data_IF_034934335525
#
_entry.id   IF_034934335525
#
_cell.length_a   1.000
_cell.length_b   1.000
_cell.length_c   1.000
_cell.angle_alpha   90.00
_cell.angle_beta   90.00
_cell.angle_gamma   90.00
#
_symmetry.space_group_name_H-M   'P 1'
#
loop_
_entity.id
_entity.type
_entity.pdbx_description
1 polymer ?
#
# COMPACT_ATOMS: atom_id res chain seq x y z
N UNK A 1 6.91 -4.51 38.58
CA UNK A 1 6.71 -4.22 37.15
C UNK A 1 7.65 -3.62 36.40
N UNK A 2 8.33 -4.14 35.56
CA UNK A 2 10.00 -3.50 34.68
C UNK A 2 9.15 -3.04 33.61
N UNK A 3 8.79 -1.99 33.18
CA UNK A 3 8.64 -1.30 31.31
C UNK A 3 10.02 -1.14 30.76
N UNK A 4 10.15 -1.78 29.40
CA UNK A 4 11.44 -1.19 28.98
C UNK A 4 11.02 -0.66 27.70
N UNK A 5 11.57 0.25 27.20
CA UNK A 5 10.56 1.43 25.36
C UNK A 5 12.15 0.98 25.09
N UNK A 6 12.10 0.55 23.92
CA UNK A 6 12.90 0.14 22.84
C UNK A 6 12.86 1.21 21.70
N UNK A 7 13.68 2.09 21.01
CA UNK A 7 13.29 2.68 20.21
C UNK A 7 14.19 2.06 18.59
N UNK A 8 13.44 2.11 18.08
CA UNK A 8 14.08 0.89 16.05
C UNK A 8 13.96 2.18 14.77
N UNK A 9 14.87 2.33 15.06
CA UNK A 9 15.12 3.96 13.74
C UNK A 9 14.95 3.10 12.01
N UNK A 10 15.10 1.61 12.36
CA UNK A 10 15.18 1.14 10.93
C UNK A 10 14.26 0.16 10.78
N UNK A 11 13.11 0.19 9.34
CA UNK A 11 12.75 -0.82 9.01
C UNK A 11 13.10 -2.51 9.28
N UNK A 12 14.37 -2.68 9.11
CA UNK A 12 15.50 -3.81 9.19
C UNK A 12 15.60 -4.34 10.67
N UNK A 13 15.70 -3.40 11.60
CA UNK A 13 15.81 -3.27 13.06
C UNK A 13 14.64 -4.29 13.88
N UNK A 14 13.35 -3.13 13.31
CA UNK A 14 12.01 -3.92 13.68
C UNK A 14 11.92 -4.82 13.27
N UNK A 15 12.35 -5.51 12.45
CA UNK A 15 11.94 -6.73 11.76
C UNK A 15 12.85 -8.15 12.28
N UNK A 16 13.90 -7.68 12.75
CA UNK A 16 14.98 -8.69 13.62
C UNK A 16 14.32 -8.48 15.13
N UNK A 17 13.65 -7.77 15.50
CA UNK A 17 13.09 -7.40 16.79
C UNK A 17 12.46 -8.18 16.91
N UNK A 18 11.15 -7.93 15.97
CA UNK A 18 9.64 -8.90 15.77
C UNK A 18 10.33 -10.42 15.57
N UNK A 19 11.01 -10.99 14.97
CA UNK A 19 11.89 -12.16 15.36
C UNK A 19 12.51 -12.73 16.66
N UNK A 20 13.03 -11.60 17.42
CA UNK A 20 13.22 -12.18 18.55
C UNK A 20 12.01 -12.56 19.39
N UNK A 21 11.07 -11.25 19.33
CA UNK A 21 9.97 -11.43 20.51
C UNK A 21 9.23 -13.19 19.64
N UNK A 22 9.62 -13.82 18.29
CA UNK A 22 8.40 -14.77 18.41
C UNK A 22 9.42 -15.77 19.13
N UNK A 23 10.33 -15.86 18.99
CA UNK A 23 11.62 -16.63 19.77
C UNK A 23 11.23 -16.53 21.01
N UNK A 24 11.54 -15.52 21.66
CA UNK A 24 11.10 -15.71 23.31
C UNK A 24 9.66 -16.16 23.45
N UNK A 25 8.55 -15.79 22.57
CA UNK A 25 6.92 -16.62 22.71
C UNK A 25 7.46 -17.82 22.19
N UNK A 26 7.98 -18.51 21.87
CA UNK A 26 8.42 -20.17 21.68
C UNK A 26 8.74 -20.58 22.98
N UNK A 27 9.78 -20.09 23.43
CA UNK A 27 10.57 -20.81 24.56
C UNK A 27 9.81 -20.23 26.10
N UNK A 28 8.77 -19.63 26.28
CA UNK A 28 7.91 -18.65 27.41
C UNK A 28 6.75 -19.84 27.71
N UNK A 29 7.15 -19.97 28.86
CA UNK A 29 6.07 -20.91 29.61
C UNK A 29 4.35 -20.33 30.05
N UNK A 30 4.56 -18.56 30.60
CA UNK A 30 3.41 -18.75 30.49
C UNK A 30 2.59 -18.02 29.02
N UNK A 31 1.00 -18.62 29.15
CA UNK A 31 0.40 -18.68 27.70
C UNK A 31 -0.07 -17.38 27.70
N UNK A 32 -0.39 -16.24 28.27
CA UNK A 32 -0.58 -15.13 28.58
C UNK A 32 0.82 -14.13 27.90
N UNK A 33 1.84 -14.15 28.35
CA UNK A 33 2.89 -13.58 27.52
C UNK A 33 3.25 -13.94 27.08
N UNK A 34 3.64 -15.45 26.48
CA UNK A 34 3.59 -15.55 24.46
C UNK A 34 2.66 -15.28 23.89
N UNK A 35 1.26 -14.66 24.10
CA UNK A 35 0.41 -14.60 23.44
C UNK A 35 0.70 -12.96 22.93
N UNK A 36 0.95 -12.07 24.42
CA UNK A 36 1.75 -10.76 24.13
C UNK A 36 2.47 -10.97 23.26
N UNK A 37 3.84 -11.29 23.37
CA UNK A 37 5.08 -11.17 22.10
C UNK A 37 4.59 -11.56 20.80
N UNK A 38 3.92 -12.48 20.69
CA UNK A 38 2.93 -12.74 19.50
C UNK A 38 2.62 -11.84 18.26
N UNK A 39 1.84 -11.29 19.64
CA UNK A 39 0.63 -9.61 19.26
C UNK A 39 2.04 -8.79 18.67
N UNK A 40 3.02 -8.66 19.91
CA UNK A 40 3.52 -6.89 19.59
C UNK A 40 4.71 -7.52 18.19
N UNK A 41 4.99 -8.86 18.46
CA UNK A 41 5.95 -9.09 16.99
C UNK A 41 5.16 -8.93 15.46
N UNK A 42 3.76 -9.42 15.36
CA UNK A 42 2.65 -9.02 14.28
C UNK A 42 2.24 -7.35 14.12
N UNK A 43 2.64 -6.69 14.96
CA UNK A 43 2.38 -5.07 14.99
C UNK A 43 3.82 -4.77 14.54
N UNK A 44 5.14 -4.99 14.90
CA UNK A 44 5.95 -4.62 14.12
C UNK A 44 6.51 -4.99 12.72
N UNK A 45 6.10 -6.32 12.71
CA UNK A 45 5.98 -6.83 11.17
C UNK A 45 4.69 -5.54 10.12
N UNK A 46 3.82 -5.69 10.72
CA UNK A 46 2.88 -4.78 10.02
C UNK A 46 3.63 -3.32 9.79
N UNK A 47 4.20 -2.52 10.42
CA UNK A 47 4.49 -0.97 10.72
C UNK A 47 6.03 -1.56 9.96
N UNK A 48 6.75 -2.48 9.52
CA UNK A 48 7.77 -2.61 8.95
C UNK A 48 7.56 -3.33 7.33
N UNK A 49 6.54 -3.83 7.55
CA UNK A 49 5.87 -4.22 5.88
C UNK A 49 6.49 -3.01 5.10
N UNK A 50 6.98 -2.94 3.89
CA UNK A 50 6.87 -2.20 2.66
C UNK A 50 5.45 -2.30 2.76
N UNK A 51 4.96 -0.95 2.40
CA UNK A 51 3.40 -0.56 2.11
C UNK A 51 3.09 -1.24 0.81
N UNK A 52 2.24 -2.15 0.56
CA UNK A 52 2.24 -3.20 -0.67
C UNK A 52 1.63 -2.16 -1.67
N UNK A 53 2.83 -1.53 -2.49
CA UNK A 53 2.51 -0.91 -3.68
C UNK A 53 1.71 -2.16 -4.60
N UNK A 54 0.64 -1.75 -4.21
CA UNK A 54 -0.37 -2.92 -5.60
C UNK A 54 0.18 -2.26 -7.05
N UNK A 55 1.16 -3.64 -7.57
CA UNK A 55 1.72 -3.22 -8.86
C UNK A 55 0.56 -4.33 -10.04
N UNK A 56 -0.02 -3.40 -10.56
CA UNK A 56 -1.08 -4.22 -11.39
C UNK A 56 -0.15 -5.29 -12.33
N UNK A 57 -0.61 -6.47 -12.22
CA UNK A 57 0.54 -7.30 -13.56
C UNK A 57 -0.13 -7.07 -14.78
N UNK A 58 -0.57 -6.50 -15.38
CA UNK A 58 -0.87 -6.12 -16.39
C UNK A 58 -1.84 -7.33 -17.36
N UNK A 59 -3.06 -6.81 -18.18
CA UNK A 59 -3.48 -5.81 -18.71
C UNK A 59 -4.77 -4.95 -18.72
N UNK A 60 -4.48 -3.20 -18.76
CA UNK A 60 -5.99 -2.96 -18.64
C UNK A 60 -6.05 -1.69 -20.13
N UNK A 61 -6.69 -1.80 -21.38
CA UNK A 61 -7.26 -1.30 -21.84
C UNK A 61 -8.24 -2.01 -22.85
N UNK A 62 -9.52 -1.63 -22.74
CA UNK A 62 -9.87 -0.60 -23.96
C UNK A 62 -11.29 0.05 -23.20
N UNK A 63 -11.20 1.26 -23.82
CA UNK A 63 -12.60 2.49 -23.53
C UNK A 63 -12.71 3.04 -24.52
N UNK A 64 -13.68 2.86 -25.01
CA UNK A 64 -14.49 3.93 -26.35
C UNK A 64 -13.87 5.43 -25.95
N UNK A 65 -13.29 6.45 -26.04
CA UNK A 65 -14.02 7.88 -25.80
C UNK A 65 -12.61 8.35 -25.01
N UNK A 66 -11.70 7.89 -24.45
CA UNK A 66 -10.49 8.37 -23.68
C UNK A 66 -9.82 9.17 -24.41
N UNK A 67 -9.43 10.49 -23.29
CA UNK A 67 -8.29 11.04 -24.19
C UNK A 67 -7.76 10.93 -23.28
N UNK A 68 -6.45 9.84 -24.04
CA UNK A 68 -5.09 9.69 -23.49
C UNK A 68 -4.35 10.43 -23.34
N UNK A 69 -4.10 11.66 -24.22
CA UNK A 69 -3.07 13.02 -23.89
C UNK A 69 -3.38 13.45 -22.72
N UNK A 70 -4.28 13.37 -22.19
CA UNK A 70 -4.92 14.00 -20.71
C UNK A 70 -4.61 12.71 -19.56
N UNK A 71 -5.12 11.63 -19.99
CA UNK A 71 -4.40 10.54 -19.21
C UNK A 71 -2.47 11.34 -19.29
N UNK A 72 -2.19 11.05 -20.05
CA UNK A 72 -0.64 10.62 -20.46
C UNK A 72 0.20 11.69 -19.29
N UNK A 73 -0.51 12.95 -19.43
CA UNK A 73 -0.46 14.18 -18.99
C UNK A 73 0.34 14.12 -17.35
N UNK A 74 -1.16 13.57 -17.05
CA UNK A 74 -1.23 13.56 -15.00
C UNK A 74 -0.18 12.13 -15.05
N UNK A 75 -0.21 11.03 -16.01
CA UNK A 75 0.67 10.46 -15.16
C UNK A 75 1.79 10.62 -15.13
N UNK A 76 2.48 11.60 -16.47
CA UNK A 76 3.67 11.69 -16.70
C UNK A 76 4.24 13.53 -15.38
N UNK A 77 2.90 13.69 -14.79
CA UNK A 77 2.97 14.46 -14.20
C UNK A 77 3.05 15.95 -14.57
N UNK A 78 2.80 16.60 -15.63
CA UNK A 78 2.92 17.83 -16.16
C UNK A 78 1.47 18.43 -15.41
N UNK A 79 1.55 19.77 -15.42
CA UNK A 79 1.04 20.91 -14.85
C UNK A 79 0.64 21.93 -15.36
N UNK A 80 -0.53 22.30 -15.86
CA UNK A 80 -1.69 21.57 -14.62
C UNK A 80 -2.56 20.83 -16.02
N UNK A 81 -2.69 19.96 -13.79
CA UNK A 81 -3.65 18.71 -14.36
C UNK A 81 -4.99 18.68 -15.12
N UNK A 82 -5.39 18.33 -16.12
CA UNK A 82 -6.64 18.29 -16.63
C UNK A 82 -7.65 17.45 -15.94
N UNK A 83 -8.61 17.89 -15.83
CA UNK A 83 -10.09 17.51 -15.71
C UNK A 83 -9.99 16.29 -16.05
N UNK A 84 -9.89 15.07 -15.12
CA UNK A 84 -10.19 13.66 -16.28
C UNK A 84 -11.55 13.38 -15.99
N UNK A 85 -12.13 12.69 -17.23
CA UNK A 85 -13.56 11.86 -16.63
C UNK A 85 -13.21 10.25 -15.47
N UNK A 86 -14.48 9.86 -15.26
CA UNK A 86 -13.80 9.17 -14.55
C UNK A 86 -13.54 7.52 -14.87
N UNK A 87 -13.50 7.53 -16.07
CA UNK A 87 -12.70 6.36 -16.95
C UNK A 87 -11.15 6.53 -16.98
N UNK A 88 -10.76 7.91 -17.76
CA UNK A 88 -9.62 8.83 -17.74
C UNK A 88 -8.93 8.42 -16.83
N UNK A 89 -9.63 9.40 -15.28
CA UNK A 89 -8.79 8.82 -14.00
C UNK A 89 -8.59 7.58 -13.46
N UNK A 90 -9.68 6.52 -13.86
CA UNK A 90 -9.42 5.03 -13.50
C UNK A 90 -8.20 4.40 -13.96
N UNK A 91 -8.15 4.86 -15.53
CA UNK A 91 -6.87 4.91 -16.16
C UNK A 91 -5.81 5.22 -15.95
N UNK A 92 -6.08 6.58 -15.26
CA UNK A 92 -4.44 7.16 -14.86
C UNK A 92 -3.84 6.91 -13.31
N UNK A 93 -5.03 6.38 -13.04
CA UNK A 93 -4.66 5.50 -11.69
C UNK A 93 -3.96 4.52 -11.99
N UNK A 94 -4.47 3.71 -12.35
CA UNK A 94 -4.02 2.63 -12.65
C UNK A 94 -2.64 2.26 -13.51
N UNK A 95 -1.97 3.36 -14.55
CA UNK A 95 -0.56 4.04 -14.65
C UNK A 95 -0.10 4.16 -14.07
N UNK A 96 -0.13 5.28 -12.62
CA UNK A 96 0.23 5.45 -11.53
C UNK A 96 0.42 4.77 -10.53
N UNK A 97 -0.25 3.74 -10.18
CA UNK A 97 -0.31 2.52 -9.74
C UNK A 97 0.88 1.36 -10.46
N UNK A 98 0.82 1.67 -11.44
CA UNK A 98 2.22 0.30 -12.00
C UNK A 98 3.46 1.41 -11.80
N UNK A 99 3.54 2.52 -11.94
CA UNK A 99 4.56 3.35 -11.66
C UNK A 99 5.10 3.55 -9.46
N UNK A 100 4.61 2.55 -8.94
CA UNK A 100 4.66 2.15 -7.45
C UNK A 100 3.98 3.59 -6.96
N UNK A 101 3.40 4.54 -7.64
CA UNK A 101 2.99 5.84 -6.86
C UNK A 101 1.88 5.46 -5.18
N UNK A 102 2.07 6.12 -4.49
CA UNK A 102 1.48 6.04 -3.51
C UNK A 102 -0.04 6.70 -3.54
N UNK A 103 -0.64 5.93 -2.71
CA UNK A 103 -2.34 6.21 -2.62
C UNK A 103 -2.57 8.10 -2.87
N UNK A 104 -2.13 8.45 -1.59
CA UNK A 104 -2.48 10.27 -1.64
C UNK A 104 -1.74 11.13 -2.63
N UNK A 105 -0.67 10.78 -3.40
CA UNK A 105 0.08 11.49 -4.58
C UNK A 105 -0.83 11.13 -5.73
N UNK A 106 -1.49 10.07 -5.65
CA UNK A 106 -2.20 9.23 -7.08
C UNK A 106 -3.75 9.96 -7.12
N UNK A 107 -4.13 10.20 -5.52
CA UNK A 107 -5.41 10.95 -5.85
C UNK A 107 -5.41 12.04 -5.65
N UNK A 108 -4.23 13.21 -5.59
CA UNK A 108 -3.95 14.60 -5.98
C UNK A 108 -4.12 14.96 -7.14
N UNK A 109 -3.26 13.99 -8.05
CA UNK A 109 -2.94 14.09 -9.61
C UNK A 109 -4.22 13.59 -10.46
N UNK A 110 -5.19 12.66 -9.84
CA UNK A 110 -6.15 12.58 -10.64
C UNK A 110 -7.38 13.28 -9.77
N UNK A 111 -7.71 14.01 -9.15
CA UNK A 111 -8.42 14.96 -7.84
C UNK A 111 -9.37 13.79 -7.48
N UNK A 112 -9.06 12.85 -7.08
CA UNK A 112 -10.30 11.91 -6.15
C UNK A 112 -9.64 11.93 -4.79
N UNK A 113 -10.89 11.26 -3.83
CA UNK A 113 -10.50 11.02 -2.56
C UNK A 113 -9.78 9.36 -2.77
N UNK A 114 -8.50 9.36 -1.98
CA UNK A 114 -7.53 8.47 -1.63
C UNK A 114 -8.74 6.82 -1.29
N UNK A 115 -9.48 6.73 -0.82
CA UNK A 115 -10.69 5.98 -0.51
C UNK A 115 -10.87 5.19 -1.86
N UNK A 116 -11.18 5.91 -2.80
CA UNK A 116 -11.75 5.63 -4.25
C UNK A 116 -10.29 4.95 -5.30
N UNK A 117 -9.12 5.59 -4.80
CA UNK A 117 -7.64 4.75 -5.33
C UNK A 117 -7.53 3.48 -4.78
N UNK A 118 -8.12 3.25 -3.26
CA UNK A 118 -7.94 2.01 -2.49
C UNK A 118 -8.68 0.97 -2.93
N UNK A 119 -10.20 1.39 -3.31
CA UNK A 119 -11.16 0.65 -3.91
C UNK A 119 -10.94 -0.12 -5.46
N UNK A 120 -10.61 1.21 -6.20
CA UNK A 120 -10.08 0.72 -7.11
C UNK A 120 -8.79 -0.53 -7.70
N UNK A 121 -8.09 -0.05 -6.43
CA UNK A 121 -7.11 -0.89 -6.17
C UNK A 121 -7.29 -2.86 -5.79
N UNK A 122 -8.58 -2.91 -5.18
CA UNK A 122 -9.10 -3.87 -4.33
C UNK A 122 -10.03 -4.30 -5.35
N UNK A 123 -10.75 -3.60 -6.41
CA UNK A 123 -11.30 -4.15 -7.61
C UNK A 123 -10.60 -4.95 -8.94
N UNK A 124 -9.35 -4.13 -8.72
CA UNK A 124 -8.49 -4.65 -9.92
C UNK A 124 -7.94 -5.71 -9.14
N UNK A 125 -7.90 -5.73 -7.83
CA UNK A 125 -7.15 -7.40 -7.63
C UNK A 125 -8.27 -8.64 -7.43
N UNK A 126 -9.36 -8.55 -7.72
CA UNK A 126 -10.60 -9.23 -7.30
C UNK A 126 -10.60 -9.45 -8.95
N UNK A 127 -10.69 -8.67 -9.85
CA UNK A 127 -11.02 -9.31 -11.11
C UNK A 127 -9.91 -9.83 -11.91
N UNK A 128 -8.59 -10.09 -11.14
CA UNK A 128 -7.57 -11.11 -11.22
C UNK A 128 -7.62 -12.41 -10.84
N UNK A 129 -8.47 -12.62 -10.12
CA UNK A 129 -8.65 -13.82 -9.10
C UNK A 129 -9.68 -14.76 -9.46
N UNK A 130 -10.92 -14.20 -10.27
CA UNK A 130 -11.77 -14.58 -10.98
C UNK A 130 -11.12 -15.53 -12.17
#
# INVERSE_FOLDING_TARGET
MIEITIRLNTPDSARRFAGHLRALAATEAHRGQARQFRGTARRLEQLTRPVLHYAPRVRRPAHPGIDEGAVQRVVAGHQPFPVLSRDEARLACWHLTQRACPAPEIAARIRVAQRTVHRWRAEDRQAVTA
#
